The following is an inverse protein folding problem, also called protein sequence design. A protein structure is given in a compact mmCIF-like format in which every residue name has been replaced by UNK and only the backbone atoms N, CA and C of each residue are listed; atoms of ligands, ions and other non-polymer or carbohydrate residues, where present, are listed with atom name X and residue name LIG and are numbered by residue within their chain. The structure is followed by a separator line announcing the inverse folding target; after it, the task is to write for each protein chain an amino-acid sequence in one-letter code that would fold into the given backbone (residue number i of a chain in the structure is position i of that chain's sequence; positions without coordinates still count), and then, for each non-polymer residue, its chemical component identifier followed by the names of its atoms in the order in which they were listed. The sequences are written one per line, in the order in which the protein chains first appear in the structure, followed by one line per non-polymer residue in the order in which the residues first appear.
data_IF_395682598709
#
_entry.id   IF_395682598709
#
_cell.length_a   1.000
_cell.length_b   1.000
_cell.length_c   1.000
_cell.angle_alpha   90.00
_cell.angle_beta   90.00
_cell.angle_gamma   90.00
#
_symmetry.space_group_name_H-M   'P 1'
#
loop_
_entity.id
_entity.type
_entity.pdbx_description
1 polymer ?
#
# COMPACT_ATOMS: atom_id res chain seq x y z
N UNK A 1 -8.59 103.08 -45.04
CA UNK A 1 -8.35 102.50 -43.68
C UNK A 1 -6.96 101.78 -43.62
N UNK A 2 -5.94 102.76 -42.76
CA UNK A 2 -4.80 101.65 -42.54
C UNK A 2 -4.81 100.31 -41.52
N UNK A 3 -3.79 99.64 -42.38
CA UNK A 3 -4.09 97.88 -41.48
C UNK A 3 -2.57 98.01 -41.48
N UNK A 4 -2.17 98.21 -39.84
CA UNK A 4 -0.77 97.87 -39.01
C UNK A 4 -0.68 96.37 -38.97
N UNK A 5 0.79 96.69 -39.09
CA UNK A 5 1.32 95.37 -38.66
C UNK A 5 2.00 94.99 -37.24
N UNK A 6 1.15 94.38 -36.75
CA UNK A 6 1.57 93.94 -35.11
C UNK A 6 2.56 92.50 -35.62
N UNK A 7 3.77 93.14 -34.90
CA UNK A 7 4.86 92.32 -34.53
C UNK A 7 5.07 92.31 -32.95
N UNK A 8 5.05 90.66 -33.11
CA UNK A 8 5.03 89.88 -31.93
C UNK A 8 6.35 89.52 -31.68
N UNK A 9 6.89 90.57 -30.60
CA UNK A 9 8.21 89.95 -29.91
C UNK A 9 8.21 88.66 -28.77
N UNK A 10 8.48 87.55 -29.37
CA UNK A 10 8.61 86.71 -27.94
C UNK A 10 9.52 86.35 -27.24
N UNK A 11 9.97 87.36 -26.22
CA UNK A 11 10.97 86.91 -25.13
C UNK A 11 11.07 85.67 -24.68
N UNK A 12 11.84 85.34 -25.11
CA UNK A 12 12.54 83.82 -24.69
C UNK A 12 13.24 84.22 -23.18
N UNK A 13 12.68 83.62 -22.21
CA UNK A 13 13.36 83.25 -20.76
C UNK A 13 13.96 82.69 -20.84
N UNK A 14 15.24 82.26 -20.82
CA UNK A 14 16.54 81.29 -20.74
C UNK A 14 16.72 81.42 -19.29
N UNK A 15 15.90 80.45 -18.25
CA UNK A 15 16.65 80.21 -17.01
C UNK A 15 18.43 79.61 -17.31
N UNK A 16 19.17 80.29 -16.54
CA UNK A 16 20.59 79.06 -16.11
C UNK A 16 20.01 77.88 -15.84
N UNK A 17 19.89 76.71 -16.59
CA UNK A 17 20.47 75.21 -16.10
C UNK A 17 21.64 75.31 -15.59
N UNK A 18 21.88 75.80 -14.04
CA UNK A 18 22.66 75.08 -13.38
C UNK A 18 22.90 73.65 -13.61
N UNK A 19 24.10 73.20 -13.55
CA UNK A 19 25.03 71.67 -14.38
C UNK A 19 24.23 70.72 -13.09
N UNK A 20 23.19 69.76 -13.97
CA UNK A 20 23.13 68.72 -12.98
C UNK A 20 24.17 67.81 -13.58
N UNK A 21 24.75 66.77 -12.89
CA UNK A 21 25.80 65.68 -13.03
C UNK A 21 25.53 64.64 -12.37
N UNK A 22 25.28 63.58 -13.01
CA UNK A 22 24.66 61.86 -13.10
C UNK A 22 25.69 61.12 -13.05
N UNK A 23 26.13 60.37 -11.84
CA UNK A 23 27.17 59.05 -11.81
C UNK A 23 26.33 57.39 -11.55
N UNK A 24 27.45 56.47 -11.68
CA UNK A 24 26.82 55.36 -11.66
C UNK A 24 27.64 54.70 -10.93
N UNK A 25 27.48 53.85 -9.57
CA UNK A 25 28.96 53.31 -9.11
C UNK A 25 27.94 51.84 -8.71
N UNK A 26 28.95 51.15 -8.07
CA UNK A 26 28.56 49.51 -7.70
C UNK A 26 28.21 50.03 -6.15
N UNK A 27 27.38 48.91 -5.48
CA UNK A 27 27.29 49.36 -3.47
C UNK A 27 28.57 48.34 -3.46
N UNK A 28 28.74 48.29 -2.25
CA UNK A 28 30.00 47.87 -1.35
C UNK A 28 31.24 48.58 -1.68
N UNK A 29 31.40 49.18 -2.73
CA UNK A 29 32.93 50.21 -2.97
C UNK A 29 33.40 50.52 -1.43
N UNK A 30 35.04 50.14 -1.19
CA UNK A 30 35.47 50.29 -0.52
C UNK A 30 35.33 52.00 0.13
N UNK A 31 35.82 52.67 1.25
CA UNK A 31 35.80 53.65 1.88
C UNK A 31 37.02 54.79 0.91
N UNK A 32 36.98 55.66 0.80
CA UNK A 32 37.84 56.44 0.05
C UNK A 32 38.33 56.40 -1.84
N UNK A 33 37.48 55.53 -2.20
CA UNK A 33 36.80 55.22 -3.36
C UNK A 33 36.41 56.39 -4.19
N UNK A 34 36.84 56.62 -5.43
CA UNK A 34 36.24 57.52 -6.47
C UNK A 34 35.21 57.13 -6.92
N UNK A 35 34.18 58.68 -6.61
CA UNK A 35 32.93 58.22 -7.10
C UNK A 35 32.72 59.48 -8.57
N UNK A 36 33.49 60.12 -8.84
CA UNK A 36 33.72 60.62 -9.83
C UNK A 36 34.51 62.05 -9.92
N UNK A 37 35.14 63.03 -10.85
CA UNK A 37 35.85 63.75 -10.98
C UNK A 37 35.06 65.01 -11.29
N UNK A 38 34.44 65.23 -9.81
CA UNK A 38 33.43 66.48 -9.93
C UNK A 38 33.85 67.70 -10.34
N UNK A 39 34.66 68.55 -10.08
CA UNK A 39 35.76 69.68 -10.22
C UNK A 39 35.74 69.66 -12.26
N UNK A 40 35.94 68.53 -12.71
CA UNK A 40 36.69 68.67 -14.28
C UNK A 40 34.83 68.54 -14.92
N UNK A 41 33.88 67.80 -14.30
CA UNK A 41 32.58 67.07 -15.11
C UNK A 41 31.53 68.77 -15.08
N UNK A 42 32.28 69.30 -13.76
CA UNK A 42 31.09 70.73 -13.91
C UNK A 42 32.15 72.16 -14.65
N UNK A 43 33.01 71.81 -14.85
CA UNK A 43 34.04 72.97 -15.60
C UNK A 43 34.43 74.03 -14.23
N UNK A 44 34.87 73.67 -13.10
CA UNK A 44 35.13 74.23 -11.99
C UNK A 44 36.74 73.87 -11.89
N UNK A 45 37.57 75.15 -11.46
CA UNK A 45 38.87 74.77 -10.85
C UNK A 45 38.79 74.32 -9.37
N UNK A 46 39.96 73.41 -9.12
CA UNK A 46 39.86 73.19 -7.58
C UNK A 46 40.52 74.30 -6.77
N UNK A 47 41.10 75.41 -7.23
CA UNK A 47 41.25 76.25 -6.07
C UNK A 47 39.85 77.53 -6.04
N UNK A 48 38.72 77.18 -7.25
CA UNK A 48 37.80 77.76 -6.85
C UNK A 48 37.02 76.84 -6.10
N UNK A 49 36.99 75.76 -5.95
CA UNK A 49 36.15 74.62 -5.02
C UNK A 49 36.43 75.07 -3.41
N UNK A 50 38.08 75.40 -3.48
CA UNK A 50 38.49 75.90 -1.97
C UNK A 50 38.22 77.56 -1.41
N UNK A 51 38.22 77.97 -2.50
CA UNK A 51 37.99 79.54 -1.99
C UNK A 51 36.45 79.81 -2.05
N UNK A 52 35.65 79.14 -2.82
CA UNK A 52 34.50 79.06 -2.58
C UNK A 52 33.74 78.20 -0.80
N UNK A 53 34.30 77.76 0.09
CA UNK A 53 33.79 76.85 0.48
C UNK A 53 33.46 75.75 -0.03
N UNK A 54 33.18 75.30 -1.08
CA UNK A 54 32.41 74.44 -1.61
C UNK A 54 32.14 73.33 -0.47
N UNK A 55 30.67 73.04 -0.33
CA UNK A 55 30.37 71.52 0.38
C UNK A 55 29.69 71.17 0.09
N UNK A 56 29.16 69.48 0.42
CA UNK A 56 28.07 68.64 -0.25
C UNK A 56 27.10 68.30 1.35
N UNK A 57 25.86 68.60 0.39
CA UNK A 57 24.42 68.78 1.00
C UNK A 57 24.09 67.57 1.08
N UNK A 58 23.08 67.02 1.83
CA UNK A 58 22.55 65.39 1.89
C UNK A 58 20.97 66.07 2.61
N UNK A 59 20.28 67.09 2.38
CA UNK A 59 19.19 67.47 3.40
C UNK A 59 19.09 66.72 4.46
N UNK A 60 18.72 65.74 4.65
CA UNK A 60 18.07 64.25 5.46
C UNK A 60 18.67 63.47 6.12
N UNK A 61 19.57 63.10 4.78
CA UNK A 61 20.34 61.63 4.44
C UNK A 61 21.94 61.44 5.59
N UNK A 62 22.33 60.56 5.50
CA UNK A 62 23.03 59.65 5.85
C UNK A 62 24.70 60.06 5.03
N UNK A 63 25.65 60.81 5.12
CA UNK A 63 26.57 60.92 4.53
C UNK A 63 27.57 60.10 4.57
N UNK A 64 27.04 59.40 2.88
CA UNK A 64 27.58 58.43 2.55
C UNK A 64 28.65 58.95 1.39
N UNK A 65 29.12 59.84 0.88
CA UNK A 65 29.77 60.32 -0.01
C UNK A 65 30.62 61.86 0.98
N UNK A 66 31.87 62.08 0.83
CA UNK A 66 32.50 63.42 0.75
C UNK A 66 33.30 64.11 -0.68
N UNK A 67 33.42 65.33 -0.53
CA UNK A 67 34.29 66.21 -1.67
C UNK A 67 35.30 66.19 -0.80
N UNK A 68 36.36 65.15 -1.79
CA UNK A 68 37.62 66.07 -1.79
C UNK A 68 38.15 67.54 -2.34
N UNK A 69 37.92 68.63 -1.81
CA UNK A 69 38.21 70.02 -2.39
C UNK A 69 39.92 70.00 -2.68
N UNK A 70 40.96 68.96 -2.30
CA UNK A 70 42.09 69.09 -2.97
C UNK A 70 42.18 68.31 -4.12
N UNK A 71 41.54 67.34 -4.50
CA UNK A 71 41.67 66.46 -5.76
C UNK A 71 40.49 66.85 -7.06
N UNK A 72 39.24 67.64 -6.28
CA UNK A 72 38.51 68.17 -7.31
C UNK A 72 37.06 66.87 -7.60
N UNK A 73 37.20 66.10 -6.38
CA UNK A 73 36.66 64.35 -6.63
C UNK A 73 35.53 64.24 -5.50
N UNK A 74 34.65 63.24 -6.01
CA UNK A 74 33.67 63.26 -4.81
C UNK A 74 34.10 61.38 -4.19
N UNK A 75 34.26 60.88 -2.86
CA UNK A 75 34.89 59.74 -2.37
C UNK A 75 33.61 59.12 -2.17
N UNK A 76 33.69 57.94 -1.60
CA UNK A 76 33.17 57.41 -0.65
C UNK A 76 33.78 57.13 0.95
N UNK A 77 32.47 57.90 1.76
CA UNK A 77 32.83 57.54 3.02
C UNK A 77 32.28 56.80 4.19
N UNK A 78 31.48 55.99 3.65
CA UNK A 78 30.95 55.20 4.59
C UNK A 78 30.20 53.99 3.40
N UNK A 79 30.43 53.05 3.81
CA UNK A 79 30.12 51.62 2.50
C UNK A 79 28.74 52.06 2.65
N UNK A 80 28.22 51.92 1.16
CA UNK A 80 26.98 51.34 0.40
C UNK A 80 26.62 50.11 0.18
N UNK A 81 25.33 49.77 1.42
CA UNK A 81 24.89 48.54 1.26
C UNK A 81 23.31 48.63 0.74
N UNK A 82 23.27 48.80 -0.73
CA UNK A 82 22.22 48.95 -1.25
C UNK A 82 20.40 48.21 -0.92
N UNK A 83 20.61 47.15 -0.44
CA UNK A 83 19.60 46.24 0.17
C UNK A 83 19.02 47.23 1.40
N UNK A 84 19.93 47.03 2.13
CA UNK A 84 19.88 48.84 3.78
C UNK A 84 19.20 50.03 2.95
N UNK A 85 19.99 50.25 1.99
CA UNK A 85 19.41 51.84 1.42
C UNK A 85 18.22 51.90 1.23
N UNK A 86 17.86 51.11 -0.30
CA UNK A 86 16.61 51.29 -0.88
C UNK A 86 15.61 50.53 -1.10
N UNK A 87 16.20 49.26 -0.06
CA UNK A 87 15.44 47.65 -0.24
C UNK A 87 15.54 47.13 -1.78
N UNK A 88 13.97 46.83 -2.01
CA UNK A 88 13.47 46.87 -3.39
C UNK A 88 13.30 47.88 -4.22
N UNK A 89 13.99 48.73 -4.19
CA UNK A 89 13.00 50.55 -5.12
C UNK A 89 14.14 50.32 -5.94
N UNK A 90 13.74 50.42 -7.43
CA UNK A 90 14.39 50.28 -8.63
C UNK A 90 13.95 51.47 -9.62
N UNK A 91 14.36 52.40 -10.09
CA UNK A 91 15.86 52.59 -10.03
C UNK A 91 16.59 52.83 -8.19
N UNK A 92 17.67 52.61 -7.78
CA UNK A 92 18.33 53.17 -6.61
C UNK A 92 18.91 54.36 -6.86
N UNK A 93 18.64 55.70 -6.89
CA UNK A 93 19.58 56.72 -6.74
C UNK A 93 19.46 57.21 -5.28
N UNK A 94 21.13 58.24 -5.43
CA UNK A 94 21.53 58.80 -3.86
C UNK A 94 21.13 60.64 -4.62
N UNK A 95 20.47 61.47 -3.99
CA UNK A 95 20.52 62.56 -4.63
C UNK A 95 20.84 63.87 -3.55
N UNK A 96 22.07 64.30 -3.94
CA UNK A 96 22.15 65.81 -2.99
C UNK A 96 22.72 67.03 -3.99
N UNK A 97 23.11 68.01 -3.16
CA UNK A 97 23.91 69.21 -3.86
C UNK A 97 25.08 69.39 -3.61
N UNK A 98 25.52 69.99 -4.33
CA UNK A 98 26.91 70.97 -3.95
C UNK A 98 26.58 72.08 -4.13
N UNK A 99 26.94 72.69 -2.96
CA UNK A 99 26.94 74.53 -2.63
C UNK A 99 28.67 75.25 -2.97
N UNK A 100 28.36 76.26 -3.56
CA UNK A 100 29.52 77.13 -3.33
C UNK A 100 28.75 78.54 -3.57
N UNK A 101 29.89 78.98 -2.45
CA UNK A 101 29.84 80.39 -1.64
C UNK A 101 30.16 81.75 -2.46
N UNK A 102 29.75 82.58 -2.78
CA UNK A 102 29.74 84.24 -3.25
C UNK A 102 30.44 84.21 -4.19
N UNK A 103 29.42 84.15 -5.72
CA UNK A 103 28.03 84.03 -4.98
C UNK A 103 27.14 83.02 -5.25
N UNK A 104 26.40 82.45 -4.37
CA UNK A 104 25.90 81.15 -3.56
C UNK A 104 25.82 79.86 -5.21
N UNK A 105 26.00 79.54 -5.73
CA UNK A 105 25.95 78.19 -6.59
C UNK A 105 25.59 77.16 -5.99
N UNK A 106 24.36 75.89 -6.69
CA UNK A 106 24.06 74.92 -5.94
C UNK A 106 23.90 73.98 -7.92
N UNK A 107 24.69 72.65 -7.62
CA UNK A 107 24.74 72.04 -8.71
C UNK A 107 24.18 70.78 -8.04
N UNK A 108 23.03 70.18 -8.52
CA UNK A 108 22.68 68.98 -8.45
C UNK A 108 23.38 67.84 -9.16
N UNK A 109 23.65 66.81 -7.73
CA UNK A 109 24.60 65.76 -8.17
C UNK A 109 23.41 64.34 -7.91
N UNK A 110 23.76 63.19 -8.90
CA UNK A 110 22.63 62.09 -8.70
C UNK A 110 23.90 61.24 -9.08
N UNK A 111 23.51 60.02 -7.96
CA UNK A 111 24.51 59.28 -7.80
C UNK A 111 23.59 57.59 -7.92
N UNK A 112 23.74 57.27 -8.82
CA UNK A 112 22.45 55.80 -9.30
C UNK A 112 23.83 54.92 -8.28
N UNK A 113 23.31 53.59 -7.47
CA UNK A 113 23.82 52.67 -6.89
C UNK A 113 23.33 51.80 -7.63
N UNK A 114 24.55 51.09 -8.28
CA UNK A 114 24.11 49.76 -9.55
C UNK A 114 24.37 48.34 -7.86
N UNK A 115 23.14 47.83 -8.67
CA UNK A 115 23.05 46.83 -7.72
C UNK A 115 24.31 45.13 -7.74
N UNK A 116 24.94 44.74 -6.91
CA UNK A 116 25.70 43.28 -6.84
C UNK A 116 25.37 42.31 -6.66
N UNK A 117 25.60 41.10 -6.89
CA UNK A 117 24.97 39.84 -6.08
C UNK A 117 26.17 39.47 -4.89
N UNK A 118 25.68 39.30 -3.92
CA UNK A 118 26.05 39.92 -2.77
C UNK A 118 25.21 38.98 -1.44
N UNK A 119 24.02 38.45 -1.86
CA UNK A 119 22.62 37.76 -1.33
C UNK A 119 22.26 36.60 -2.02
N UNK A 120 22.27 35.90 -1.64
CA UNK A 120 21.98 34.98 -1.84
C UNK A 120 20.53 34.42 -1.74
N UNK A 121 19.47 33.42 -2.96
CA UNK A 121 18.29 33.10 -1.88
C UNK A 121 18.19 32.61 -0.70
N UNK A 122 17.53 32.77 0.44
CA UNK A 122 17.17 31.97 1.62
C UNK A 122 15.79 31.65 1.61
N UNK A 123 15.16 30.50 2.09
CA UNK A 123 14.41 30.07 2.36
C UNK A 123 14.12 30.28 4.24
N UNK A 124 12.50 30.37 4.30
CA UNK A 124 12.84 31.09 5.92
C UNK A 124 12.88 29.42 6.68
N UNK A 125 12.59 27.94 6.42
CA UNK A 125 12.81 26.75 7.01
C UNK A 125 14.00 26.09 6.03
N UNK A 126 14.74 25.10 6.60
CA UNK A 126 15.65 24.41 6.13
C UNK A 126 15.01 23.04 5.81
N UNK A 127 13.45 23.23 5.89
CA UNK A 127 12.59 21.45 5.71
C UNK A 127 11.13 22.16 5.72
N UNK A 128 10.50 21.16 4.71
CA UNK A 128 9.15 21.36 4.71
C UNK A 128 8.78 19.89 4.40
N UNK A 129 7.53 19.46 5.58
CA UNK A 129 6.87 18.24 5.49
C UNK A 129 5.20 18.03 4.89
N UNK A 130 5.67 16.86 4.19
CA UNK A 130 4.01 16.62 3.02
C UNK A 130 3.39 15.13 4.35
N UNK A 131 1.87 14.72 4.17
CA UNK A 131 1.59 13.83 4.37
C UNK A 131 0.65 13.30 3.15
N UNK A 132 1.22 12.40 2.49
CA UNK A 132 -0.04 12.54 1.20
C UNK A 132 -0.22 11.33 1.07
N UNK A 133 -1.20 10.98 0.46
CA UNK A 133 -1.94 9.04 0.61
C UNK A 133 -1.81 9.11 -1.25
N UNK A 134 -1.32 7.62 -1.16
CA UNK A 134 -1.06 6.86 -2.30
C UNK A 134 -2.13 7.24 -2.94
N UNK A 135 -3.41 7.43 -2.34
CA UNK A 135 -4.76 7.46 -3.47
C UNK A 135 -5.32 9.00 -3.99
N UNK A 136 -3.53 9.88 -3.47
CA UNK A 136 -3.81 11.09 -4.17
C UNK A 136 -3.46 11.14 -5.63
N UNK A 137 -4.18 11.66 -6.80
CA UNK A 137 -4.63 11.66 -7.80
C UNK A 137 -3.50 12.35 -8.62
N UNK A 138 -2.97 12.01 -9.70
CA UNK A 138 -2.53 13.02 -10.60
C UNK A 138 -2.79 14.10 -11.22
N UNK A 139 -2.07 15.37 -10.69
CA UNK A 139 -2.29 16.62 -11.20
C UNK A 139 -2.80 17.28 -9.74
N UNK A 140 -2.64 16.68 -8.36
CA UNK A 140 -2.90 17.39 -7.29
C UNK A 140 -2.18 18.18 -6.95
N UNK A 141 -1.98 19.28 -6.49
CA UNK A 141 -1.42 20.70 -6.04
C UNK A 141 -0.49 20.68 -4.87
N UNK A 142 0.13 20.81 -4.10
CA UNK A 142 0.96 21.14 -3.15
C UNK A 142 1.85 22.90 -3.22
N UNK A 143 1.60 23.54 -1.89
CA UNK A 143 1.86 24.99 -2.32
C UNK A 143 3.79 24.74 -1.42
N UNK A 144 4.58 25.49 -1.85
CA UNK A 144 5.70 25.54 -1.31
C UNK A 144 6.01 26.94 -1.00
N UNK A 145 6.71 26.94 0.41
CA UNK A 145 7.16 28.72 -0.09
C UNK A 145 8.54 28.95 -0.74
N UNK A 146 8.84 30.06 -1.23
CA UNK A 146 9.02 30.53 -1.99
C UNK A 146 10.27 31.21 -1.62
N UNK A 147 11.79 30.72 -1.41
CA UNK A 147 12.89 31.50 -1.40
C UNK A 147 13.02 33.22 -1.67
N UNK A 148 13.39 33.98 -0.74
CA UNK A 148 13.80 35.58 -0.84
C UNK A 148 15.15 35.43 -1.01
N UNK A 149 15.10 37.05 -1.59
CA UNK A 149 16.42 37.03 -2.36
C UNK A 149 16.54 38.88 -2.19
N UNK A 150 17.62 39.50 -1.24
CA UNK A 150 17.16 41.29 -1.29
C UNK A 150 17.84 41.65 -2.56
N UNK A 151 18.52 40.72 -3.51
CA UNK A 151 19.03 41.42 -4.77
C UNK A 151 18.09 41.66 -5.64
N UNK A 152 17.68 42.90 -6.50
CA UNK A 152 17.14 43.17 -7.82
C UNK A 152 17.52 42.76 -8.98
N UNK A 153 16.82 43.18 -10.01
CA UNK A 153 17.32 42.55 -11.72
C UNK A 153 17.39 41.38 -11.76
N UNK A 154 18.46 40.97 -12.00
CA UNK A 154 19.36 39.91 -12.56
C UNK A 154 19.89 39.06 -11.47
N UNK A 155 20.38 39.87 -10.70
CA UNK A 155 21.16 38.89 -9.49
C UNK A 155 20.20 38.63 -8.30
N UNK A 156 18.50 39.43 -8.10
CA UNK A 156 17.67 38.72 -7.27
C UNK A 156 17.76 37.06 -7.96
N UNK A 157 16.09 36.65 -7.37
CA UNK A 157 16.00 35.51 -7.79
C UNK A 157 15.28 35.06 -9.45
N UNK A 158 16.42 34.08 -9.67
CA UNK A 158 15.50 33.49 -11.06
C UNK A 158 14.90 32.40 -11.52
N UNK A 159 15.09 31.32 -10.82
CA UNK A 159 14.62 30.70 -10.66
C UNK A 159 14.32 29.07 -9.72
N UNK A 160 13.74 28.27 -9.88
CA UNK A 160 13.38 27.20 -8.31
C UNK A 160 13.73 26.11 -9.63
N UNK A 161 14.44 24.62 -9.19
CA UNK A 161 14.71 23.40 -9.45
C UNK A 161 14.57 22.09 -8.58
N UNK A 162 13.38 21.39 -8.80
CA UNK A 162 12.80 20.68 -7.79
C UNK A 162 13.84 19.09 -8.40
N UNK A 163 14.48 18.38 -7.60
CA UNK A 163 15.10 17.09 -7.49
C UNK A 163 14.95 15.89 -6.51
N UNK A 164 14.51 14.65 -6.56
CA UNK A 164 14.40 14.41 -8.43
C UNK A 164 12.73 14.46 -8.64
N UNK A 165 12.70 14.13 -10.18
CA UNK A 165 11.43 14.66 -10.76
C UNK A 165 10.56 13.32 -11.11
N UNK A 166 10.79 11.98 -10.45
CA UNK A 166 9.95 10.75 -10.57
C UNK A 166 8.20 10.75 -10.52
N UNK A 167 7.71 11.22 -9.30
CA UNK A 167 6.76 11.15 -8.96
C UNK A 167 6.11 12.63 -8.89
N UNK A 168 6.64 14.09 -8.79
CA UNK A 168 6.99 15.39 -8.93
C UNK A 168 7.27 16.31 -9.50
N UNK A 169 6.80 17.03 -10.17
CA UNK A 169 6.65 18.19 -11.01
C UNK A 169 6.95 19.65 -10.24
N UNK A 170 7.57 20.63 -10.92
CA UNK A 170 7.92 21.98 -10.00
C UNK A 170 6.93 22.75 -11.06
N UNK A 171 5.60 23.63 -10.59
CA UNK A 171 4.85 24.93 -11.40
C UNK A 171 5.31 26.00 -11.14
N UNK A 172 5.53 26.99 -11.64
CA UNK A 172 5.48 28.16 -11.40
C UNK A 172 4.30 29.18 -11.91
N UNK A 173 4.26 30.11 -11.10
CA UNK A 173 2.97 30.96 -11.67
C UNK A 173 3.54 32.38 -10.81
N UNK A 174 3.61 33.22 -11.69
CA UNK A 174 4.31 34.67 -11.77
C UNK A 174 2.66 35.17 -11.36
N UNK A 175 2.56 36.05 -9.67
CA UNK A 175 1.37 36.59 -9.10
C UNK A 175 1.90 37.89 -9.86
N UNK A 176 0.36 39.04 -9.29
CA UNK A 176 0.45 40.22 -10.07
C UNK A 176 1.11 41.06 -9.12
N UNK A 177 1.52 40.96 -8.35
CA UNK A 177 2.69 41.78 -6.93
C UNK A 177 3.87 41.36 -7.81
N UNK A 178 4.33 40.64 -8.93
CA UNK A 178 5.61 40.21 -8.79
C UNK A 178 6.03 39.11 -7.72
N UNK A 179 5.43 38.86 -6.85
CA UNK A 179 6.14 37.13 -6.21
C UNK A 179 6.02 36.16 -7.50
N UNK A 180 6.44 34.86 -6.86
CA UNK A 180 6.49 33.75 -7.26
C UNK A 180 5.91 32.62 -6.70
N UNK A 181 4.29 32.19 -7.23
CA UNK A 181 4.09 31.08 -6.18
C UNK A 181 4.79 29.69 -6.94
N UNK A 182 5.14 28.49 -6.04
CA UNK A 182 6.08 27.54 -5.93
C UNK A 182 4.87 26.39 -5.85
N UNK A 183 4.40 26.25 -7.08
CA UNK A 183 3.78 24.13 -6.45
C UNK A 183 4.07 23.51 -6.91
N UNK A 184 4.50 22.40 -6.37
CA UNK A 184 5.09 20.76 -6.37
C UNK A 184 3.72 20.22 -6.72
N UNK A 185 3.57 19.37 -8.23
CA UNK A 185 2.92 19.19 -9.00
C UNK A 185 2.91 16.96 -8.60
N UNK A 186 1.84 16.53 -8.53
CA UNK A 186 1.82 15.02 -8.91
C UNK A 186 2.25 14.75 -9.91
N UNK A 187 2.46 14.23 -10.63
CA UNK A 187 2.74 13.50 -11.74
C UNK A 187 2.72 12.04 -12.22
N UNK A 188 2.69 11.28 -10.91
CA UNK A 188 2.86 10.02 -11.18
C UNK A 188 2.33 9.69 -9.39
N UNK A 189 1.46 8.47 -10.10
CA UNK A 189 1.07 7.71 -8.76
C UNK A 189 2.20 7.39 -7.57
N UNK A 190 1.60 7.89 -6.10
CA UNK A 190 2.81 7.02 -4.91
C UNK A 190 2.27 5.67 -5.07
N UNK A 191 3.44 4.84 -4.36
CA UNK A 191 3.10 3.96 -3.58
C UNK A 191 3.70 3.11 -2.57
N UNK A 192 2.90 3.45 -1.67
CA UNK A 192 3.54 3.06 -0.25
C UNK A 192 4.45 1.94 -0.08
N UNK A 193 4.10 0.63 -0.35
CA UNK A 193 4.04 -0.48 -0.64
C UNK A 193 6.04 -0.52 -1.13
N UNK A 194 6.00 0.22 -1.96
CA UNK A 194 6.85 0.49 -2.51
C UNK A 194 7.99 1.58 -1.77
N UNK A 195 7.63 2.69 -1.59
CA UNK A 195 8.05 3.69 -1.11
C UNK A 195 7.20 4.32 0.47
N UNK A 196 7.62 4.20 1.31
CA UNK A 196 6.69 5.10 2.56
C UNK A 196 7.42 6.58 2.70
N UNK A 197 8.80 6.71 2.25
CA UNK A 197 9.33 8.00 2.28
C UNK A 197 9.83 8.68 1.57
N UNK A 198 9.67 9.87 1.13
CA UNK A 198 10.29 10.97 -0.23
C UNK A 198 11.38 11.64 0.08
N UNK A 199 12.23 11.85 -0.17
CA UNK A 199 13.16 13.37 0.05
C UNK A 199 13.36 13.74 -1.19
N UNK A 200 13.13 15.01 -1.23
CA UNK A 200 13.19 15.96 -2.41
C UNK A 200 14.12 17.30 -2.20
N UNK A 201 14.17 17.95 -2.87
CA UNK A 201 15.13 18.71 -2.98
C UNK A 201 14.96 19.75 -4.10
N UNK A 202 14.25 21.54 -3.37
CA UNK A 202 14.12 22.34 -3.55
C UNK A 202 15.21 23.62 -3.84
N UNK A 203 15.50 23.58 -4.53
CA UNK A 203 17.00 24.71 -5.36
C UNK A 203 16.04 26.02 -5.72
N UNK A 204 16.58 27.39 -4.92
CA UNK A 204 16.46 28.55 -5.40
C UNK A 204 17.63 29.33 -6.36
N UNK A 205 17.54 29.67 -7.52
CA UNK A 205 18.81 30.11 -8.28
C UNK A 205 18.88 31.31 -8.42
N UNK A 206 19.37 32.08 -8.14
CA UNK A 206 19.91 33.66 -8.64
C UNK A 206 20.24 33.55 -10.28
N UNK A 207 20.26 34.86 -10.75
CA UNK A 207 20.80 35.25 -12.08
C UNK A 207 22.17 36.08 -12.07
N UNK A 208 22.91 36.01 -11.18
CA UNK A 208 24.36 36.80 -10.80
C UNK A 208 25.28 36.28 -11.05
N UNK A 209 26.55 36.92 -11.18
CA UNK A 209 27.95 36.38 -11.65
C UNK A 209 29.20 36.48 -10.41
N UNK A 210 28.95 35.30 -9.63
CA UNK A 210 28.67 34.25 -9.67
C UNK A 210 27.87 33.75 -9.32
N UNK A 211 26.87 32.50 -9.99
CA UNK A 211 25.84 32.35 -9.90
C UNK A 211 25.22 31.74 -8.23
N UNK A 212 24.59 32.15 -7.08
CA UNK A 212 24.35 31.69 -5.77
C UNK A 212 22.89 31.06 -6.18
N UNK A 213 22.68 30.24 -4.74
CA UNK A 213 21.51 29.12 -4.34
C UNK A 213 21.36 28.87 -3.11
N UNK A 214 20.15 28.69 -3.08
CA UNK A 214 19.66 28.56 -1.69
C UNK A 214 18.85 27.29 -1.75
N UNK A 215 18.99 26.03 -0.73
CA UNK A 215 17.99 25.08 -0.93
C UNK A 215 17.05 24.59 0.28
N UNK A 216 16.39 24.21 0.13
CA UNK A 216 15.40 23.39 1.30
C UNK A 216 14.68 22.09 1.10
N UNK A 217 14.63 21.35 1.74
CA UNK A 217 14.49 19.31 1.87
C UNK A 217 12.91 19.52 1.87
N UNK A 218 12.22 19.06 1.07
CA UNK A 218 10.72 18.01 1.01
C UNK A 218 11.06 16.53 1.48
N UNK A 219 10.42 16.41 2.46
CA UNK A 219 10.12 15.41 3.07
C UNK A 219 8.81 15.07 3.22
N UNK A 220 8.27 13.48 2.33
CA UNK A 220 7.01 13.04 2.25
C UNK A 220 7.11 12.19 3.16
N UNK A 221 5.92 11.98 3.79
CA UNK A 221 5.62 10.83 4.04
C UNK A 221 4.44 10.38 3.63
N UNK A 222 4.63 9.25 2.77
CA UNK A 222 3.20 8.34 1.85
C UNK A 222 2.08 7.80 2.93
N UNK A 223 0.85 8.24 3.27
CA UNK A 223 -0.01 7.64 3.62
C UNK A 223 -0.46 6.37 2.82
N UNK A 224 -0.78 5.46 3.44
CA UNK A 224 -1.52 4.50 3.31
C UNK A 224 -3.24 4.46 3.02
N UNK A 225 -3.60 4.20 2.19
CA UNK A 225 -4.92 3.69 1.51
C UNK A 225 -4.98 1.95 1.25
N UNK A 226 -6.27 1.45 1.30
CA UNK A 226 -6.73 0.24 1.35
C UNK A 226 -6.89 -0.08 -0.46
N UNK A 227 -5.52 -0.14 -0.66
CA UNK A 227 -5.45 -0.56 -2.34
C UNK A 227 -5.09 -2.42 -2.70
N UNK A 228 -4.56 -2.78 -2.16
CA UNK A 228 -4.48 -4.19 -2.02
C UNK A 228 -5.21 -4.97 -1.26
N UNK A 229 -5.52 -6.12 -1.95
CA UNK A 229 -6.35 -7.19 -1.16
C UNK A 229 -5.91 -7.86 -0.52
N UNK A 230 -6.28 -9.14 0.62
CA UNK A 230 -5.64 -10.19 1.27
C UNK A 230 -5.52 -11.01 0.23
N UNK A 231 -4.49 -11.75 0.20
CA UNK A 231 -4.42 -12.86 -1.01
C UNK A 231 -3.66 -14.33 -0.48
N UNK A 232 -4.70 -15.25 -0.72
CA UNK A 232 -3.93 -16.44 0.41
C UNK A 232 -3.00 -17.02 -0.80
N UNK A 233 -2.11 -17.97 0.28
CA UNK A 233 -1.29 -18.67 -0.56
C UNK A 233 -1.58 -19.51 -1.57
N UNK A 234 -2.50 -20.31 -1.13
CA UNK A 234 -2.87 -20.68 -2.26
C UNK A 234 -4.13 -21.03 -3.08
N UNK A 235 -4.57 -21.27 -3.76
CA UNK A 235 -6.02 -21.17 -4.27
C UNK A 235 -6.87 -22.71 -3.83
N UNK A 236 -6.30 -23.58 -3.75
CA UNK A 236 -6.90 -25.07 -3.31
C UNK A 236 -5.91 -25.41 -2.40
N UNK A 237 -6.51 -26.01 -1.29
CA UNK A 237 -5.64 -26.32 0.23
C UNK A 237 -6.69 -27.68 0.17
N UNK A 238 -5.84 -29.13 0.28
CA UNK A 238 -6.23 -30.50 0.35
C UNK A 238 -5.71 -30.79 1.93
N UNK A 239 -6.83 -31.27 2.26
CA UNK A 239 -6.32 -32.17 3.89
C UNK A 239 -7.50 -33.90 3.85
N UNK A 240 -7.13 -34.25 4.81
CA UNK A 240 -7.70 -35.51 4.98
C UNK A 240 -7.90 -35.79 6.31
N UNK A 241 -9.17 -36.55 6.63
CA UNK A 241 -9.88 -36.44 8.01
C UNK A 241 -10.42 -37.84 8.23
N UNK A 242 -10.07 -38.64 9.24
CA UNK A 242 -11.08 -39.62 9.56
C UNK A 242 -12.25 -39.71 9.79
N UNK A 243 -13.65 -40.28 9.77
CA UNK A 243 -14.70 -39.95 9.85
C UNK A 243 -15.12 -40.35 11.47
N UNK A 244 -14.54 -40.91 12.17
CA UNK A 244 -14.28 -41.03 13.75
C UNK A 244 -13.72 -39.66 14.56
N UNK A 245 -13.04 -38.99 13.68
CA UNK A 245 -12.26 -37.95 14.27
C UNK A 245 -13.21 -37.00 15.03
N UNK A 246 -12.73 -36.48 16.51
CA UNK A 246 -13.18 -36.20 17.54
C UNK A 246 -13.36 -34.40 16.91
N UNK A 247 -14.16 -33.79 17.52
CA UNK A 247 -14.96 -32.45 17.26
C UNK A 247 -13.29 -31.62 18.29
N UNK A 248 -12.66 -30.48 17.30
CA UNK A 248 -11.88 -30.08 18.10
C UNK A 248 -10.35 -30.22 16.79
N UNK A 249 -10.52 -31.63 16.13
CA UNK A 249 -9.71 -32.37 15.09
C UNK A 249 -9.37 -30.91 14.35
N UNK A 250 -7.49 -30.43 14.11
CA UNK A 250 -7.46 -29.18 13.28
C UNK A 250 -7.32 -30.19 12.10
N UNK A 251 -7.78 -29.71 11.04
CA UNK A 251 -8.28 -30.18 9.43
C UNK A 251 -7.20 -29.42 8.47
N UNK A 252 -6.88 -28.46 8.58
CA UNK A 252 -5.80 -27.29 8.08
C UNK A 252 -5.55 -26.50 8.41
N UNK A 253 -4.72 -25.52 8.20
CA UNK A 253 -4.82 -23.99 8.34
C UNK A 253 -4.50 -23.17 7.39
N UNK A 254 -5.12 -22.43 6.70
CA UNK A 254 -4.81 -21.75 5.53
C UNK A 254 -4.08 -20.11 6.23
N UNK A 255 -3.59 -19.49 5.17
CA UNK A 255 -3.28 -18.21 5.43
C UNK A 255 -2.95 -17.53 3.61
N UNK A 256 -3.46 -16.50 4.50
CA UNK A 256 -3.50 -15.30 3.45
C UNK A 256 -2.92 -14.08 4.11
N UNK A 257 -1.96 -13.37 3.06
CA UNK A 257 -0.92 -11.75 3.60
C UNK A 257 -1.93 -10.63 2.42
N UNK A 258 -1.46 -9.25 3.32
CA UNK A 258 -1.69 -8.13 2.80
C UNK A 258 -1.03 -7.37 2.93
N UNK A 259 -1.08 -6.21 1.67
CA UNK A 259 0.39 -5.48 1.73
C UNK A 259 0.25 -4.53 2.28
N UNK A 260 -0.75 -3.65 2.60
CA UNK A 260 -1.54 -2.27 2.92
C UNK A 260 -0.83 -2.50 4.56
N UNK A 261 -0.87 -1.26 5.38
CA UNK A 261 -0.63 -0.90 6.75
C UNK A 261 -1.45 -1.03 7.78
N UNK A 262 -1.72 -1.45 8.67
CA UNK A 262 -2.42 -1.43 10.22
C UNK A 262 -3.91 -2.25 9.91
N UNK A 263 -4.67 -1.35 9.90
CA UNK A 263 -6.20 -1.85 9.96
C UNK A 263 -6.57 -2.44 8.43
N UNK A 264 -5.85 -1.87 7.49
CA UNK A 264 -6.04 -1.81 5.76
C UNK A 264 -4.99 -3.69 5.63
N UNK A 265 -4.15 -3.65 6.48
CA UNK A 265 -3.59 -4.56 6.03
C UNK A 265 -3.63 -6.37 7.05
N UNK A 266 -4.87 -6.20 7.77
CA UNK A 266 -5.55 -6.83 8.98
C UNK A 266 -6.31 -7.56 8.28
N UNK A 267 -6.30 -8.92 8.27
CA UNK A 267 -6.99 -9.84 7.71
C UNK A 267 -7.37 -10.58 9.07
N UNK A 268 -9.20 -11.23 8.00
CA UNK A 268 -10.21 -12.01 8.81
C UNK A 268 -10.88 -13.20 7.88
N UNK A 269 -10.27 -13.99 8.79
CA UNK A 269 -11.29 -15.51 8.16
C UNK A 269 -12.12 -15.75 8.50
N UNK A 270 -12.80 -15.91 6.96
CA UNK A 270 -14.42 -16.42 7.18
C UNK A 270 -15.00 -17.34 6.45
N UNK A 271 -16.04 -18.51 6.84
CA UNK A 271 -16.65 -19.59 5.59
C UNK A 271 -17.46 -18.79 4.54
N UNK A 272 -17.25 -19.04 3.68
CA UNK A 272 -18.74 -18.34 2.90
C UNK A 272 -19.49 -19.06 2.50
N UNK A 273 -20.95 -18.43 2.74
CA UNK A 273 -22.24 -19.65 2.61
C UNK A 273 -22.12 -20.12 1.48
N UNK A 274 -21.65 -21.69 1.29
CA UNK A 274 -22.03 -22.72 0.35
C UNK A 274 -23.40 -23.32 0.31
N UNK A 275 -23.92 -24.02 -0.09
CA UNK A 275 -25.28 -24.92 -0.83
C UNK A 275 -25.45 -26.00 0.51
N UNK A 276 -24.55 -26.48 0.95
CA UNK A 276 -24.28 -27.64 2.03
C UNK A 276 -23.79 -27.14 3.47
N UNK A 277 -24.32 -27.82 4.22
CA UNK A 277 -24.21 -27.79 5.88
C UNK A 277 -23.20 -27.68 6.23
N UNK A 278 -22.02 -27.10 5.34
CA UNK A 278 -20.51 -27.03 5.74
C UNK A 278 -20.48 -26.12 7.39
N UNK A 279 -21.49 -25.63 7.39
CA UNK A 279 -20.99 -24.59 8.54
C UNK A 279 -21.43 -24.80 10.49
N UNK A 280 -22.18 -26.17 10.02
CA UNK A 280 -22.33 -27.50 10.93
C UNK A 280 -21.02 -28.21 10.97
N UNK A 281 -20.43 -28.34 10.02
CA UNK A 281 -19.54 -29.40 10.35
C UNK A 281 -18.15 -29.12 10.59
N UNK A 282 -18.05 -27.86 9.94
CA UNK A 282 -15.92 -27.08 10.10
C UNK A 282 -16.48 -26.07 10.57
N UNK A 283 -15.95 -25.46 10.88
CA UNK A 283 -15.18 -23.94 11.46
C UNK A 283 -14.09 -23.39 11.03
N UNK A 284 -13.76 -21.99 11.05
CA UNK A 284 -12.65 -21.56 10.53
C UNK A 284 -12.11 -20.31 11.49
N UNK A 285 -10.71 -20.58 12.63
CA UNK A 285 -10.36 -19.20 13.63
C UNK A 285 -10.55 -17.97 12.51
N UNK A 286 -10.83 -16.73 13.03
CA UNK A 286 -10.92 -15.71 12.47
C UNK A 286 -9.59 -14.98 12.79
N UNK A 287 -8.36 -15.29 13.13
CA UNK A 287 -7.38 -15.00 13.08
C UNK A 287 -6.32 -15.47 12.57
N UNK A 288 -6.61 -16.65 12.93
CA UNK A 288 -5.34 -17.75 12.58
C UNK A 288 -5.54 -18.54 11.51
N UNK A 289 -6.34 -18.66 10.79
CA UNK A 289 -7.22 -19.42 9.92
C UNK A 289 -6.74 -21.26 9.92
N UNK A 290 -7.02 -20.96 10.95
CA UNK A 290 -6.80 -22.96 11.77
C UNK A 290 -8.63 -23.00 11.10
N UNK A 291 -8.64 -24.11 10.32
CA UNK A 291 -10.19 -25.03 10.23
C UNK A 291 -9.90 -25.88 10.71
N UNK A 292 -11.01 -26.06 11.46
CA UNK A 292 -11.59 -27.29 12.85
C UNK A 292 -12.71 -28.22 12.41
N UNK A 293 -13.22 -29.36 12.37
CA UNK A 293 -14.27 -29.91 12.97
C UNK A 293 -14.90 -29.36 13.77
N UNK A 294 -16.18 -29.41 13.86
CA UNK A 294 -16.90 -29.10 14.66
C UNK A 294 -18.36 -29.68 15.08
N UNK A 295 -18.73 -30.70 13.68
CA UNK A 295 -19.96 -31.47 13.71
C UNK A 295 -19.10 -33.26 13.56
N UNK A 296 -20.40 -33.89 13.71
CA UNK A 296 -19.67 -35.40 13.41
C UNK A 296 -19.83 -35.98 11.68
N UNK A 297 -18.78 -36.34 10.98
CA UNK A 297 -18.53 -36.62 9.75
C UNK A 297 -18.36 -38.19 9.81
N UNK A 298 -18.91 -38.49 8.80
CA UNK A 298 -19.75 -40.20 8.52
C UNK A 298 -19.31 -40.33 6.61
N UNK A 299 -18.58 -40.76 6.24
CA UNK A 299 -17.25 -41.27 4.97
C UNK A 299 -18.87 -41.93 4.60
N UNK A 300 -19.96 -42.78 4.47
CA UNK A 300 -21.04 -43.17 4.29
C UNK A 300 -22.07 -42.32 3.08
N UNK A 301 -22.41 -41.17 4.30
CA UNK A 301 -22.60 -40.23 4.05
C UNK A 301 -22.58 -39.52 3.03
N UNK A 302 -20.95 -38.79 3.10
CA UNK A 302 -20.46 -37.91 2.42
C UNK A 302 -18.80 -37.85 2.36
N UNK A 303 -17.81 -38.26 1.14
CA UNK A 303 -16.86 -38.86 1.07
C UNK A 303 -15.85 -37.94 1.09
N UNK A 304 -16.17 -36.38 0.72
CA UNK A 304 -15.77 -34.83 0.57
C UNK A 304 -16.39 -33.80 1.06
N UNK A 305 -15.56 -32.78 1.30
CA UNK A 305 -16.27 -31.90 1.38
C UNK A 305 -15.58 -30.55 1.05
N UNK A 306 -16.26 -29.41 0.26
CA UNK A 306 -15.38 -28.39 -0.07
C UNK A 306 -15.73 -26.90 0.58
N UNK A 307 -14.90 -26.93 1.22
CA UNK A 307 -15.31 -25.41 2.08
C UNK A 307 -14.68 -23.97 1.04
N UNK A 308 -15.54 -22.92 0.79
CA UNK A 308 -15.07 -21.75 -0.04
C UNK A 308 -14.78 -20.85 1.48
N UNK A 309 -13.65 -20.59 1.43
CA UNK A 309 -13.30 -19.21 2.91
C UNK A 309 -12.72 -18.29 2.14
N UNK A 310 -12.80 -17.08 2.68
CA UNK A 310 -12.88 -16.12 2.08
C UNK A 310 -11.69 -14.96 3.34
N UNK A 311 -10.82 -14.04 2.93
CA UNK A 311 -10.33 -13.44 3.47
C UNK A 311 -10.88 -12.20 3.61
N UNK A 312 -10.65 -11.01 4.58
CA UNK A 312 -11.31 -9.49 4.45
C UNK A 312 -10.42 -8.99 5.04
N UNK A 313 -9.39 -7.84 4.48
CA UNK A 313 -9.02 -6.88 5.22
C UNK A 313 -10.24 -6.10 6.10
N UNK A 314 -9.68 -5.44 6.80
CA UNK A 314 -10.88 -4.06 8.34
C UNK A 314 -11.48 -3.19 6.31
N UNK A 315 -10.98 -3.17 6.00
CA UNK A 315 -11.09 -1.73 4.52
C UNK A 315 -12.21 -2.44 3.65
N UNK A 316 -12.51 -3.38 3.58
CA UNK A 316 -13.54 -4.15 2.89
C UNK A 316 -13.07 -5.26 1.75
N UNK A 317 -11.60 -5.12 1.30
CA UNK A 317 -11.25 -5.97 0.13
C UNK A 317 -11.23 -7.32 0.17
N UNK A 318 -10.72 -8.40 -0.59
CA UNK A 318 -11.27 -10.03 0.11
C UNK A 318 -10.98 -10.69 -0.94
N UNK A 319 -10.42 -11.61 -0.72
CA UNK A 319 -9.75 -12.99 -1.75
C UNK A 319 -10.50 -14.05 -1.25
N UNK A 320 -10.77 -15.24 -2.10
CA UNK A 320 -11.68 -16.60 -1.74
C UNK A 320 -10.36 -17.39 -1.84
N UNK A 321 -10.40 -18.72 -1.21
CA UNK A 321 -9.79 -20.32 -1.64
C UNK A 321 -10.57 -21.04 -1.71
N UNK A 322 -10.28 -22.14 -1.74
CA UNK A 322 -11.01 -23.26 -1.71
C UNK A 322 -10.26 -24.74 -0.76
N UNK A 323 -11.27 -25.15 0.22
CA UNK A 323 -10.44 -26.47 0.93
C UNK A 323 -11.44 -27.52 0.24
N UNK A 324 -10.55 -28.46 -0.14
CA UNK A 324 -11.12 -29.96 -0.07
C UNK A 324 -10.61 -31.04 1.19
N UNK A 325 -11.50 -31.29 1.63
CA UNK A 325 -11.63 -32.32 2.97
C UNK A 325 -11.80 -33.80 2.42
N UNK A 326 -11.03 -34.70 2.17
CA UNK A 326 -11.38 -36.34 1.80
C UNK A 326 -11.94 -37.18 3.05
N UNK A 327 -12.74 -37.64 3.02
CA UNK A 327 -12.64 -38.69 4.21
C UNK A 327 -12.00 -39.78 3.84
N UNK A 328 -11.30 -40.33 5.48
CA UNK A 328 -10.95 -41.45 5.07
C UNK A 328 -11.61 -42.41 6.07
N UNK A 329 -12.42 -43.70 5.07
CA UNK A 329 -13.30 -44.66 6.09
C UNK A 329 -12.97 -45.49 7.05
N UNK A 330 -13.37 -45.14 8.19
CA UNK A 330 -13.04 -46.27 9.55
C UNK A 330 -14.08 -47.48 9.53
N UNK A 331 -13.50 -48.78 10.13
CA UNK A 331 -14.46 -49.51 10.27
C UNK A 331 -15.27 -49.65 11.54
N UNK A 332 -16.50 -49.01 11.06
CA UNK A 332 -17.43 -48.98 11.91
C UNK A 332 -18.67 -49.62 11.70
N UNK A 333 -19.48 -49.94 10.41
CA UNK A 333 -20.62 -50.59 10.78
C UNK A 333 -20.01 -52.51 10.51
N UNK A 334 -21.36 -53.04 11.22
CA UNK A 334 -20.83 -54.72 11.07
C UNK A 334 -21.66 -54.80 10.35
N UNK A 335 -21.50 -56.06 9.78
CA UNK A 335 -21.74 -57.10 8.78
C UNK A 335 -22.96 -57.26 8.74
N UNK A 336 -24.01 -56.68 7.95
CA UNK A 336 -25.68 -57.05 8.24
C UNK A 336 -26.13 -58.65 7.24
N UNK A 337 -26.24 -59.40 8.10
CA UNK A 337 -26.77 -60.58 7.59
C UNK A 337 -28.18 -60.45 7.20
N UNK A 338 -28.37 -60.61 6.14
CA UNK A 338 -30.23 -60.70 5.61
C UNK A 338 -30.39 -62.29 5.41
N UNK A 339 -31.27 -62.86 6.11
CA UNK A 339 -31.41 -64.38 5.82
C UNK A 339 -32.72 -64.18 4.71
N UNK A 340 -32.66 -64.62 3.32
CA UNK A 340 -33.50 -64.48 1.92
C UNK A 340 -34.74 -65.47 1.50
N UNK A 341 -34.28 -66.65 2.40
CA UNK A 341 -35.34 -67.99 2.20
C UNK A 341 -34.93 -68.49 3.24
N UNK A 342 -36.00 -69.18 4.09
CA UNK A 342 -35.99 -69.75 5.29
C UNK A 342 -36.43 -71.33 5.11
N UNK A 343 -36.06 -72.37 5.40
CA UNK A 343 -36.41 -73.34 5.44
C UNK A 343 -35.95 -74.46 6.88
N UNK A 344 -37.13 -74.43 7.56
CA UNK A 344 -37.14 -74.81 9.10
C UNK A 344 -37.21 -75.88 9.31
N UNK A 345 -37.89 -76.98 8.09
CA UNK A 345 -37.72 -78.06 8.38
C UNK A 345 -37.22 -79.19 7.12
N UNK A 346 -36.42 -80.09 7.42
CA UNK A 346 -35.58 -80.81 6.53
C UNK A 346 -35.56 -82.31 6.71
N UNK A 347 -35.88 -83.91 5.43
CA UNK A 347 -35.86 -84.41 5.72
C UNK A 347 -34.65 -84.99 6.23
N UNK A 348 -34.62 -85.95 6.87
CA UNK A 348 -32.87 -86.98 7.03
C UNK A 348 -32.71 -87.83 5.85
N UNK A 349 -33.43 -88.04 4.97
CA UNK A 349 -33.03 -88.43 3.95
C UNK A 349 -32.54 -87.79 2.66
N UNK A 350 -32.18 -86.65 3.08
CA UNK A 350 -31.79 -85.31 2.04
C UNK A 350 -30.48 -85.81 1.53
N UNK A 351 -30.23 -85.41 0.16
CA UNK A 351 -29.09 -86.28 -0.13
C UNK A 351 -28.00 -84.70 -0.14
N UNK A 352 -26.73 -85.02 0.23
CA UNK A 352 -25.77 -83.90 0.26
C UNK A 352 -25.85 -83.23 -0.53
N UNK A 353 -24.92 -81.48 -0.38
CA UNK A 353 -25.33 -80.46 -0.84
C UNK A 353 -26.39 -79.87 -1.53
N UNK A 354 -27.68 -80.39 -0.47
CA UNK A 354 -28.80 -79.59 -0.66
C UNK A 354 -29.03 -78.31 0.12
N UNK A 355 -29.36 -77.32 -0.47
CA UNK A 355 -29.24 -75.84 -0.19
C UNK A 355 -30.41 -75.89 1.03
N UNK A 356 -30.73 -75.19 1.96
CA UNK A 356 -31.07 -75.04 2.97
C UNK A 356 -31.77 -73.45 3.12
N UNK A 357 -30.84 -72.89 3.34
CA UNK A 357 -31.01 -71.63 3.09
C UNK A 357 -29.93 -70.43 2.16
N UNK A 358 -30.26 -69.05 2.09
CA UNK A 358 -29.64 -68.52 1.22
C UNK A 358 -29.76 -67.15 2.17
N UNK A 359 -28.41 -66.24 1.85
CA UNK A 359 -27.79 -65.69 2.66
C UNK A 359 -27.86 -64.54 2.23
N UNK A 360 -27.91 -63.04 2.25
CA UNK A 360 -26.88 -62.18 2.06
C UNK A 360 -26.10 -61.17 3.02
N UNK A 361 -25.40 -61.27 2.65
CA UNK A 361 -24.02 -59.95 3.64
C UNK A 361 -23.91 -58.77 2.85
N UNK A 362 -24.06 -57.98 4.03
CA UNK A 362 -24.34 -56.65 3.38
C UNK A 362 -23.22 -55.32 4.22
N UNK A 363 -22.34 -55.36 4.09
CA UNK A 363 -21.22 -54.25 4.57
C UNK A 363 -21.54 -53.14 3.89
N UNK A 364 -21.71 -51.81 4.46
CA UNK A 364 -21.66 -50.42 4.54
C UNK A 364 -19.83 -49.72 4.04
N UNK A 365 -19.52 -50.42 4.84
CA UNK A 365 -18.00 -49.60 4.77
C UNK A 365 -17.10 -50.04 3.53
N UNK A 366 -15.92 -49.13 3.02
CA UNK A 366 -15.52 -49.50 2.22
C UNK A 366 -14.07 -50.26 2.06
N UNK A 367 -13.86 -50.55 0.81
CA UNK A 367 -12.69 -51.57 0.82
C UNK A 367 -12.36 -52.95 1.49
N UNK A 368 -11.42 -52.79 2.19
CA UNK A 368 -11.52 -53.59 3.27
C UNK A 368 -12.26 -53.98 4.33
N UNK A 369 -12.53 -52.95 4.94
CA UNK A 369 -13.41 -53.10 5.99
C UNK A 369 -14.80 -53.62 5.59
N UNK A 370 -15.53 -52.96 4.58
CA UNK A 370 -17.12 -53.75 3.54
C UNK A 370 -16.18 -55.08 3.01
N UNK A 371 -15.36 -55.64 3.43
CA UNK A 371 -15.25 -57.10 3.11
C UNK A 371 -15.12 -57.83 3.90
N UNK A 372 -16.33 -59.54 3.30
CA UNK A 372 -16.96 -59.99 4.74
C UNK A 372 -16.32 -61.56 4.72
N UNK A 373 -16.74 -61.99 5.49
CA UNK A 373 -16.05 -63.89 5.60
C UNK A 373 -16.94 -64.23 6.73
N UNK A 374 -18.00 -65.27 6.37
CA UNK A 374 -18.55 -66.05 7.09
C UNK A 374 -18.11 -67.46 7.27
N UNK A 375 -18.33 -67.94 8.86
CA UNK A 375 -18.37 -69.38 9.48
C UNK A 375 -19.79 -69.65 10.08
N UNK A 376 -19.10 -71.02 10.47
CA UNK A 376 -20.56 -71.70 10.77
C UNK A 376 -19.75 -72.32 12.20
N UNK A 377 -20.97 -72.40 13.55
CA UNK A 377 -20.49 -73.35 14.13
C UNK A 377 -19.76 -74.82 13.79
N UNK A 378 -18.78 -75.32 14.22
CA UNK A 378 -18.19 -76.56 14.13
C UNK A 378 -18.69 -78.33 14.66
N UNK A 379 -18.44 -78.76 13.98
CA UNK A 379 -19.36 -79.95 14.14
C UNK A 379 -20.45 -80.59 13.87
N UNK A 380 -21.12 -79.54 12.96
CA UNK A 380 -22.13 -79.51 12.57
C UNK A 380 -22.54 -80.86 10.99
N UNK A 381 -23.66 -81.28 10.35
CA UNK A 381 -23.02 -81.68 9.04
C UNK A 381 -23.66 -80.41 8.08
N UNK A 382 -23.52 -79.14 8.49
CA UNK A 382 -23.67 -78.64 7.20
C UNK A 382 -22.35 -77.58 6.77
N UNK A 383 -22.37 -77.21 6.03
CA UNK A 383 -21.06 -76.25 5.33
C UNK A 383 -21.69 -74.96 4.70
N UNK A 384 -20.71 -74.12 4.66
CA UNK A 384 -21.30 -72.80 4.03
C UNK A 384 -20.53 -72.36 2.73
N UNK A 385 -21.33 -72.08 1.75
CA UNK A 385 -20.48 -72.28 0.27
C UNK A 385 -20.68 -70.52 -0.03
N UNK A 386 -19.71 -70.20 -0.07
CA UNK A 386 -19.89 -68.57 -1.04
C UNK A 386 -20.30 -68.50 -1.99
N UNK A 387 -20.99 -67.69 -2.70
CA UNK A 387 -21.55 -67.37 -3.96
C UNK A 387 -20.59 -66.42 -4.08
N UNK A 388 -21.47 -65.50 -5.93
CA UNK A 388 -21.29 -64.26 -5.98
C UNK A 388 -21.66 -63.20 -5.57
N UNK A 389 -21.38 -62.17 -5.54
CA UNK A 389 -22.11 -60.52 -4.99
C UNK A 389 -22.30 -60.77 -3.39
N UNK A 390 -21.61 -61.41 -2.47
CA UNK A 390 -21.87 -61.97 -1.03
C UNK A 390 -23.27 -62.58 -0.61
N UNK A 391 -23.65 -63.58 -1.53
CA UNK A 391 -24.35 -64.39 -0.79
C UNK A 391 -23.43 -65.52 -0.74
N UNK A 392 -24.33 -66.33 0.58
CA UNK A 392 -23.64 -67.75 0.90
C UNK A 392 -24.70 -68.41 0.82
N UNK A 393 -24.41 -69.63 0.69
CA UNK A 393 -25.67 -71.14 0.56
C UNK A 393 -25.23 -71.73 1.52
N UNK A 394 -26.23 -71.94 2.25
CA UNK A 394 -26.01 -73.01 3.56
C UNK A 394 -26.48 -74.17 3.04
N UNK A 395 -25.67 -75.41 2.86
CA UNK A 395 -25.80 -76.46 2.50
C UNK A 395 -25.67 -77.93 2.95
N UNK A 396 -26.39 -78.74 3.12
CA UNK A 396 -25.74 -80.34 3.78
C UNK A 396 -24.67 -80.71 3.68
N UNK A 397 -23.93 -80.89 4.76
CA UNK A 397 -22.25 -81.89 4.14
C UNK A 397 -22.21 -83.00 4.13
N UNK A 398 -22.76 -83.60 5.30
CA UNK A 398 -22.86 -85.53 5.46
C UNK A 398 -24.73 -85.37 5.90
N UNK A 399 -24.57 -86.23 5.90
CA UNK A 399 -25.94 -87.48 5.67
C UNK A 399 -26.65 -87.24 7.37
N UNK A 400 -27.60 -86.92 7.18
CA UNK A 400 -28.63 -86.18 8.90
C UNK A 400 -29.45 -87.57 9.00
N UNK A 401 -29.09 -87.52 10.30
CA UNK A 401 -30.25 -89.19 11.46
C UNK A 401 -30.41 -88.10 12.10
N UNK A 402 -32.46 -88.31 12.29
CA UNK A 402 -32.92 -87.33 13.30
C UNK A 402 -32.89 -88.58 14.75
N UNK A 403 -32.79 -89.86 14.72
CA UNK A 403 -32.25 -90.23 15.92
C UNK A 403 -31.53 -89.75 16.88
N UNK A 404 -30.26 -89.27 15.86
CA UNK A 404 -28.73 -88.94 16.79
C UNK A 404 -29.81 -87.42 16.89
N UNK A 405 -30.11 -86.16 15.92
CA UNK A 405 -30.25 -85.31 16.37
C UNK A 405 -31.47 -84.91 15.98
N UNK A 406 -32.23 -84.18 16.41
CA UNK A 406 -33.64 -83.81 15.81
C UNK A 406 -33.67 -82.01 15.39
N UNK A 407 -33.28 -81.94 16.32
CA UNK A 407 -33.12 -80.37 16.07
C UNK A 407 -31.58 -79.79 15.62
N UNK A 408 -30.96 -78.89 14.66
CA UNK A 408 -29.93 -78.22 14.78
C UNK A 408 -30.06 -76.77 15.35
N UNK A 409 -28.96 -75.43 16.17
CA UNK A 409 -29.11 -74.59 15.96
C UNK A 409 -27.84 -74.24 15.02
N UNK A 410 -27.56 -73.67 13.96
CA UNK A 410 -26.60 -73.41 13.43
C UNK A 410 -26.23 -71.51 12.91
N UNK A 411 -24.74 -71.44 13.49
CA UNK A 411 -24.66 -70.08 14.19
C UNK A 411 -23.96 -69.60 13.17
N UNK A 412 -24.01 -68.84 11.93
CA UNK A 412 -23.55 -68.36 11.12
C UNK A 412 -22.87 -67.19 11.74
N UNK A 413 -21.96 -67.02 11.82
CA UNK A 413 -21.19 -65.32 12.15
C UNK A 413 -20.32 -64.67 10.70
N UNK A 414 -20.51 -63.87 10.75
CA UNK A 414 -19.86 -62.85 9.57
C UNK A 414 -18.71 -61.74 10.10
N UNK A 415 -17.36 -61.60 9.68
CA UNK A 415 -16.60 -60.85 9.71
C UNK A 415 -16.08 -60.14 9.24
N UNK A 416 -16.26 -58.66 8.98
CA UNK A 416 -15.22 -58.07 7.95
C UNK A 416 -13.77 -58.53 8.05
N UNK A 417 -13.07 -58.03 7.17
CA UNK A 417 -11.27 -57.85 6.96
C UNK A 417 -10.86 -56.70 7.54
N UNK A 418 -11.56 -55.70 8.12
CA UNK A 418 -11.34 -54.35 8.99
C UNK A 418 -10.20 -54.62 9.81
N UNK A 419 -9.57 -53.79 10.45
CA UNK A 419 -8.75 -53.55 11.82
C UNK A 419 -8.96 -52.45 12.59
N UNK A 420 -9.64 -52.86 13.89
CA UNK A 420 -10.24 -53.74 14.34
C UNK A 420 -11.29 -54.96 13.26
N UNK A 421 -10.92 -55.79 13.32
CA UNK A 421 -12.63 -56.37 12.58
C UNK A 421 -13.51 -56.85 13.89
N UNK A 422 -15.33 -56.05 12.88
CA UNK A 422 -16.28 -56.21 13.24
C UNK A 422 -17.35 -57.59 12.98
N UNK A 423 -17.94 -57.97 13.56
CA UNK A 423 -19.00 -59.73 13.23
C UNK A 423 -20.21 -59.16 13.72
N UNK A 424 -21.19 -59.78 13.04
CA UNK A 424 -22.82 -60.13 13.39
C UNK A 424 -22.95 -61.56 13.22
N UNK A 425 -23.63 -62.32 14.30
CA UNK A 425 -24.05 -63.85 14.26
C UNK A 425 -25.37 -63.64 13.74
N UNK A 426 -26.00 -64.40 13.07
CA UNK A 426 -27.17 -64.80 13.43
C UNK A 426 -27.43 -66.57 13.53
N UNK A 427 -28.92 -67.17 14.52
CA UNK A 427 -29.34 -68.70 14.41
C UNK A 427 -30.03 -68.57 14.01
N UNK A 428 -30.05 -69.64 13.29
CA UNK A 428 -30.89 -70.28 12.19
C UNK A 428 -30.95 -72.01 13.05
N UNK A 429 -32.75 -72.42 13.09
CA UNK A 429 -33.46 -73.18 13.62
C UNK A 429 -33.57 -74.37 13.03
N UNK A 430 -33.52 -75.87 12.43
CA UNK A 430 -33.48 -76.46 11.66
C UNK A 430 -34.13 -77.78 12.22
N UNK A 431 -35.37 -78.48 12.19
CA UNK A 431 -35.61 -79.49 12.74
C UNK A 431 -35.60 -80.43 11.51
N UNK A 432 -35.40 -81.71 11.95
CA UNK A 432 -34.68 -82.95 11.23
C UNK A 432 -36.56 -83.58 11.49
N UNK A 433 -37.02 -83.82 10.08
CA UNK A 433 -38.23 -84.76 9.76
C UNK A 433 -37.85 -85.81 9.60
N UNK A 434 -38.79 -87.08 10.34
CA UNK A 434 -38.26 -88.32 10.41
C UNK A 434 -38.90 -88.99 8.89
N UNK A 435 -37.88 -89.90 8.58
CA UNK A 435 -38.47 -91.17 7.84
C UNK A 435 -38.32 -92.38 8.32
N UNK A 436 -38.88 -93.36 8.26
CA UNK A 436 -39.11 -94.65 8.56
C UNK A 436 -37.89 -95.79 8.11
N UNK A 437 -36.86 -95.00 8.65
CA UNK A 437 -35.73 -96.39 8.46
C UNK A 437 -35.07 -97.53 9.46
N UNK A 438 -35.81 -97.28 10.74
CA UNK A 438 -35.83 -97.85 11.54
C UNK A 438 -36.79 -99.55 11.78
N UNK A 439 -36.09 -100.21 11.84
CA UNK A 439 -36.91 -101.49 12.45
C UNK A 439 -37.50 -101.77 13.46
N UNK A 440 -38.68 -101.99 13.72
CA UNK A 440 -38.62 -102.41 15.54
C UNK A 440 -38.58 -104.16 15.10
N UNK A 441 -37.56 -104.16 16.11
CA UNK A 441 -36.82 -105.37 16.40
C UNK A 441 -37.73 -105.81 17.84
#
# INVERSE_FOLDING_TARGET
MRRQVLLFISVLFVSPVLGQVSYSINEEMSVGSVVGRIAEDLGLDVERLKSRKARVFFGDSREYIELNKDRGVLLIKERIDRETFCGQTVPCAMHFQIILEKPVEFYRIIVEIVDINDNPPVFEKGDIRFKISESAVTGSKFDLEGAVDLDVGINGLQTYILKPTDNFALKLHNQADGSRNVEMILKQPLDREKSEHLSLVLTAVDGGEPQMSGTMQILITVLDANDNAPVFTKSVYKATVAENSPKGTVVTTVSASDADHGSNGRITYSIRNTLDNVRHLFEVNEHTGEVRLIGNIDYEKSRNYQINLRASDDGGLTDTCKVIVDITDINDNYPLISVMSETNIISEDVKSQTVITIINIQDIDDGENGKVKCTINENIPFSLKSTENNFYSLVTDSDLDRERASEYNISVTCSDEGVPSLSSSVTLTLQISDVNDNYLG
#
